data_IF_056425849010
#
_entry.id   IF_056425849010
#
_cell.length_a   1.000
_cell.length_b   1.000
_cell.length_c   1.000
_cell.angle_alpha   90.00
_cell.angle_beta   90.00
_cell.angle_gamma   90.00
#
_symmetry.space_group_name_H-M   'P 1'
#
loop_
_entity.id
_entity.type
_entity.pdbx_description
1 polymer ?
#
# COMPACT_ATOMS: atom_id res chain seq x y z
N UNK A 1 22.90 6.63 -27.71
CA UNK A 1 22.10 6.57 -28.89
C UNK A 1 22.82 5.54 -29.79
N UNK A 2 22.73 4.43 -30.37
CA UNK A 2 23.55 3.16 -31.48
C UNK A 2 23.40 2.22 -30.12
N UNK A 3 23.75 1.43 -30.25
CA UNK A 3 22.91 0.56 -31.70
C UNK A 3 22.74 -1.36 -31.31
N UNK A 4 22.18 -2.11 -31.10
CA UNK A 4 22.06 -3.23 -31.08
C UNK A 4 20.88 -4.16 -31.58
N UNK A 5 20.46 -4.10 -32.94
CA UNK A 5 19.82 -5.02 -34.11
C UNK A 5 21.21 -5.47 -34.54
N UNK A 6 21.86 -6.27 -34.50
CA UNK A 6 22.81 -7.30 -35.42
C UNK A 6 23.35 -8.64 -34.96
N UNK A 7 22.86 -9.54 -34.75
CA UNK A 7 22.74 -11.00 -34.49
C UNK A 7 22.12 -12.05 -35.40
N UNK A 8 21.30 -11.99 -36.79
CA UNK A 8 20.62 -12.76 -37.40
C UNK A 8 20.68 -12.79 -38.50
N UNK A 9 22.57 -12.75 -39.41
CA UNK A 9 22.61 -12.25 -40.03
C UNK A 9 23.97 -13.48 -41.14
N UNK A 10 24.07 -14.30 -40.04
CA UNK A 10 25.46 -15.53 -40.29
C UNK A 10 24.63 -16.65 -40.32
N UNK A 11 23.63 -17.20 -40.70
CA UNK A 11 23.45 -18.56 -41.31
C UNK A 11 22.81 -18.77 -42.40
N UNK A 12 22.93 -17.89 -43.59
CA UNK A 12 22.55 -17.82 -44.89
C UNK A 12 23.45 -18.55 -46.08
N UNK A 13 24.60 -18.12 -45.63
CA UNK A 13 25.64 -18.49 -46.91
C UNK A 13 26.33 -19.35 -47.41
N UNK A 14 26.35 -20.43 -46.73
CA UNK A 14 26.54 -22.22 -47.03
C UNK A 14 26.10 -23.47 -47.73
N UNK A 15 24.47 -22.33 -48.29
CA UNK A 15 24.04 -23.45 -49.28
C UNK A 15 23.64 -22.85 -50.65
N UNK A 16 24.91 -22.59 -51.32
CA UNK A 16 25.46 -21.77 -52.78
C UNK A 16 26.03 -22.78 -53.74
N UNK A 17 26.06 -23.92 -53.05
CA UNK A 17 27.22 -25.56 -54.21
C UNK A 17 26.55 -26.45 -53.68
N UNK A 18 25.50 -26.99 -54.02
CA UNK A 18 24.67 -27.99 -54.40
C UNK A 18 23.73 -27.87 -55.99
N UNK A 19 24.33 -28.26 -57.62
CA UNK A 19 24.41 -27.83 -58.17
C UNK A 19 22.54 -28.28 -58.85
N UNK A 20 22.07 -27.44 -59.52
CA UNK A 20 21.09 -27.38 -60.01
C UNK A 20 20.93 -28.35 -61.42
N UNK A 21 20.59 -29.38 -60.88
CA UNK A 21 20.33 -30.38 -62.13
C UNK A 21 18.87 -30.73 -62.19
N UNK A 22 18.29 -30.64 -63.68
CA UNK A 22 17.22 -30.74 -64.79
C UNK A 22 16.39 -31.54 -63.51
N UNK A 23 15.39 -30.39 -62.62
CA UNK A 23 13.95 -30.36 -62.37
C UNK A 23 12.99 -31.07 -63.50
N UNK A 24 13.66 -32.08 -64.07
CA UNK A 24 12.33 -32.94 -65.07
C UNK A 24 11.00 -32.86 -64.59
N UNK A 25 9.79 -32.32 -64.60
CA UNK A 25 8.46 -32.49 -64.65
C UNK A 25 7.98 -33.18 -65.04
N UNK A 26 8.37 -35.11 -64.24
CA UNK A 26 7.12 -35.51 -63.66
C UNK A 26 7.95 -36.79 -63.43
N UNK A 27 7.65 -36.49 -61.51
CA UNK A 27 7.98 -37.15 -60.40
C UNK A 27 6.76 -37.67 -60.51
N UNK A 28 6.43 -38.68 -61.29
CA UNK A 28 5.13 -40.17 -60.97
C UNK A 28 5.62 -40.65 -59.41
N UNK A 29 4.83 -40.23 -58.55
CA UNK A 29 5.11 -40.97 -57.51
C UNK A 29 5.23 -42.50 -57.95
N UNK A 30 6.40 -43.00 -57.83
CA UNK A 30 6.59 -44.12 -57.64
C UNK A 30 5.89 -44.90 -56.32
N UNK A 31 4.55 -45.24 -56.71
CA UNK A 31 3.89 -46.48 -55.98
C UNK A 31 4.27 -47.64 -55.72
N UNK A 32 5.73 -47.99 -56.37
CA UNK A 32 5.88 -49.21 -56.19
C UNK A 32 7.44 -49.17 -55.84
N UNK A 33 7.59 -48.50 -55.50
CA UNK A 33 8.97 -48.11 -54.31
C UNK A 33 8.66 -47.53 -53.46
N UNK A 34 7.22 -47.95 -52.63
CA UNK A 34 6.99 -47.39 -51.28
C UNK A 34 7.07 -48.52 -50.31
N UNK A 35 8.35 -48.88 -49.85
CA UNK A 35 9.05 -49.82 -48.57
C UNK A 35 8.19 -49.64 -47.75
N UNK A 36 7.65 -50.43 -46.94
CA UNK A 36 7.04 -50.97 -45.57
C UNK A 36 8.11 -49.72 -44.51
N UNK A 37 8.84 -49.73 -44.63
CA UNK A 37 10.07 -48.82 -44.06
C UNK A 37 9.84 -47.43 -44.04
N UNK A 38 9.45 -46.59 -45.03
CA UNK A 38 8.90 -45.47 -45.53
C UNK A 38 7.52 -45.22 -44.72
N UNK A 39 6.72 -46.15 -44.93
CA UNK A 39 5.53 -46.02 -44.25
C UNK A 39 5.64 -46.11 -42.61
N UNK A 40 6.40 -46.84 -42.59
CA UNK A 40 6.50 -46.79 -40.95
C UNK A 40 6.97 -45.66 -40.04
N UNK A 41 8.10 -45.02 -41.09
CA UNK A 41 9.01 -43.92 -40.63
C UNK A 41 7.91 -42.49 -40.67
N UNK A 42 6.97 -42.46 -41.44
CA UNK A 42 5.94 -41.57 -41.46
C UNK A 42 4.85 -41.48 -40.76
N UNK A 43 4.70 -43.13 -40.01
CA UNK A 43 3.51 -43.13 -39.05
C UNK A 43 4.15 -42.94 -37.86
N UNK A 44 5.38 -43.31 -37.91
CA UNK A 44 5.93 -43.30 -36.04
C UNK A 44 5.98 -41.56 -35.76
N UNK A 45 6.28 -40.65 -37.18
CA UNK A 45 6.20 -39.41 -37.19
C UNK A 45 5.03 -39.10 -37.03
N UNK A 46 3.85 -39.37 -37.32
CA UNK A 46 2.46 -39.22 -37.02
C UNK A 46 2.19 -39.38 -35.51
N UNK A 47 2.72 -40.02 -34.92
CA UNK A 47 2.15 -41.05 -33.87
C UNK A 47 2.98 -40.03 -32.68
N UNK A 48 4.35 -39.58 -33.15
CA UNK A 48 5.11 -38.56 -32.02
C UNK A 48 4.24 -37.34 -31.78
N UNK A 49 3.71 -36.54 -33.34
CA UNK A 49 3.40 -35.64 -33.02
C UNK A 49 2.26 -35.58 -32.36
N UNK A 50 0.96 -36.39 -32.50
CA UNK A 50 -0.52 -36.70 -31.79
C UNK A 50 0.10 -37.16 -30.74
N UNK A 51 1.59 -37.85 -29.55
CA UNK A 51 1.60 -37.73 -28.70
C UNK A 51 2.06 -36.44 -27.74
N UNK A 52 3.11 -35.65 -28.76
CA UNK A 52 3.22 -34.61 -27.97
C UNK A 52 2.26 -33.70 -28.42
N UNK A 53 1.08 -33.56 -29.13
CA UNK A 53 -0.07 -32.59 -29.23
C UNK A 53 -1.36 -32.91 -27.94
N UNK A 54 -0.97 -34.51 -27.40
CA UNK A 54 -2.18 -35.16 -26.54
C UNK A 54 -1.35 -34.60 -25.18
N UNK A 55 0.14 -34.62 -24.69
CA UNK A 55 0.58 -34.21 -23.73
C UNK A 55 0.64 -32.87 -23.57
N UNK A 56 0.64 -31.53 -24.61
CA UNK A 56 0.62 -29.89 -25.09
C UNK A 56 -1.18 -29.50 -24.25
N UNK A 57 -2.05 -30.64 -24.83
CA UNK A 57 -3.38 -30.34 -24.39
C UNK A 57 -3.54 -30.56 -22.48
N UNK A 58 -2.77 -31.74 -22.28
CA UNK A 58 -3.01 -32.06 -21.09
C UNK A 58 -2.15 -30.91 -19.75
N UNK A 59 -1.03 -30.36 -20.49
CA UNK A 59 -0.66 -29.45 -19.91
C UNK A 59 -1.12 -27.75 -20.09
N UNK A 60 -1.92 -27.57 -21.05
CA UNK A 60 -2.78 -26.37 -20.76
C UNK A 60 -3.97 -26.22 -19.94
N UNK A 61 -4.65 -28.12 -19.43
CA UNK A 61 -5.53 -27.87 -18.66
C UNK A 61 -5.26 -28.07 -17.45
N UNK A 62 -4.35 -28.48 -17.12
CA UNK A 62 -2.74 -27.73 -15.89
C UNK A 62 -2.89 -26.03 -15.55
N UNK A 63 -2.33 -25.70 -16.39
CA UNK A 63 -2.42 -24.58 -16.62
C UNK A 63 -3.38 -23.35 -16.26
N UNK A 64 -4.14 -23.75 -16.88
CA UNK A 64 -5.81 -23.28 -16.61
C UNK A 64 -5.82 -23.53 -15.30
N UNK A 65 -6.19 -24.30 -14.54
CA UNK A 65 -6.48 -24.84 -13.07
C UNK A 65 -5.52 -24.46 -12.41
N UNK A 66 -4.14 -23.61 -12.30
CA UNK A 66 -3.57 -23.03 -11.79
C UNK A 66 -3.53 -21.55 -11.82
N UNK A 67 -3.77 -21.42 -13.01
CA UNK A 67 -4.19 -19.78 -13.29
C UNK A 67 -5.31 -19.13 -12.29
N UNK A 68 -6.32 -20.46 -12.41
CA UNK A 68 -8.02 -20.09 -11.94
C UNK A 68 -7.71 -20.18 -10.46
N UNK A 69 -7.13 -21.34 -9.23
CA UNK A 69 -6.71 -21.19 -8.06
C UNK A 69 -5.55 -19.45 -7.91
N UNK A 70 -4.37 -19.30 -8.93
CA UNK A 70 -4.28 -18.23 -8.20
C UNK A 70 -4.58 -16.96 -8.42
N UNK A 71 -6.03 -16.62 -8.83
CA UNK A 71 -6.85 -15.80 -9.33
C UNK A 71 -7.86 -16.02 -7.72
N UNK A 72 -8.50 -16.97 -7.33
CA UNK A 72 -8.64 -16.74 -6.25
C UNK A 72 -7.92 -16.91 -5.19
N UNK A 73 -6.72 -16.93 -4.99
CA UNK A 73 -5.38 -16.61 -3.91
C UNK A 73 -5.55 -15.12 -4.35
N UNK A 74 -5.34 -14.81 -5.20
CA UNK A 74 -5.01 -13.30 -5.46
C UNK A 74 -6.35 -12.46 -5.04
N UNK A 75 -7.45 -12.95 -5.22
CA UNK A 75 -8.71 -11.90 -4.64
C UNK A 75 -8.66 -12.17 -3.00
N UNK A 76 -8.48 -13.32 -2.39
CA UNK A 76 -8.65 -13.66 -0.81
C UNK A 76 -7.49 -12.59 -0.04
N UNK A 77 -6.31 -12.64 -1.07
CA UNK A 77 -5.51 -11.71 -0.54
C UNK A 77 -5.33 -9.95 -0.75
N UNK A 78 -5.83 -9.71 -1.52
CA UNK A 78 -6.11 -8.49 -1.65
C UNK A 78 -7.42 -8.28 -0.75
N UNK A 79 -8.16 -9.00 -0.30
CA UNK A 79 -9.63 -8.98 0.58
C UNK A 79 -8.89 -8.98 1.99
N UNK A 80 -8.02 -9.83 2.01
CA UNK A 80 -7.22 -9.27 3.55
C UNK A 80 -6.46 -8.72 3.77
N UNK A 81 -5.65 -8.04 2.52
CA UNK A 81 -4.78 -6.91 2.87
C UNK A 81 -5.64 -5.88 2.62
N UNK A 82 -7.11 -4.96 2.28
CA UNK A 82 -8.39 -4.13 2.67
C UNK A 82 -8.62 -4.81 3.90
N UNK A 83 -8.47 -5.42 4.39
CA UNK A 83 -9.18 -5.73 6.26
C UNK A 83 -8.15 -5.42 6.80
N UNK A 84 -6.57 -5.37 6.68
CA UNK A 84 -5.91 -5.45 7.66
C UNK A 84 -5.35 -4.07 7.08
N UNK A 85 -5.68 -3.42 5.88
CA UNK A 85 -5.19 -1.70 5.79
C UNK A 85 -6.15 -0.97 6.77
N UNK A 86 -7.49 -1.53 6.89
CA UNK A 86 -8.79 -0.86 7.40
C UNK A 86 -7.99 -0.97 8.87
N UNK A 87 -7.86 -2.15 9.52
CA UNK A 87 -7.20 -2.27 10.68
C UNK A 87 -6.17 -1.48 11.52
N UNK A 88 -5.07 -1.12 10.56
CA UNK A 88 -4.32 -0.76 11.09
C UNK A 88 -4.56 1.03 10.95
N UNK A 89 -5.20 1.23 9.88
CA UNK A 89 -5.89 2.77 10.01
C UNK A 89 -6.48 3.39 11.21
N UNK A 90 -7.23 2.43 11.44
CA UNK A 90 -8.02 2.63 12.89
C UNK A 90 -7.58 2.63 13.56
N UNK A 91 -6.27 1.49 14.26
CA UNK A 91 -5.55 1.55 15.36
C UNK A 91 -4.69 2.79 15.12
N UNK A 92 -4.71 3.50 14.10
CA UNK A 92 -3.67 4.82 14.16
C UNK A 92 -4.06 5.77 14.15
N UNK A 93 -5.53 5.95 14.06
CA UNK A 93 -6.75 6.86 14.50
C UNK A 93 -7.03 6.53 16.08
N UNK A 94 -7.11 5.69 16.73
CA UNK A 94 -7.20 5.66 17.98
C UNK A 94 -6.09 5.78 19.13
N UNK A 95 -4.94 5.26 18.49
CA UNK A 95 -4.01 5.84 19.10
C UNK A 95 -3.35 7.28 19.06
N UNK A 96 -4.14 8.02 18.12
CA UNK A 96 -3.80 9.80 17.77
C UNK A 96 -4.96 10.57 18.70
N UNK A 97 -5.97 9.59 19.08
CA UNK A 97 -7.40 10.12 19.70
C UNK A 97 -6.96 10.14 21.28
N UNK A 98 -6.39 9.20 21.71
CA UNK A 98 -5.53 8.95 22.61
C UNK A 98 -4.85 9.62 22.95
N UNK A 99 -3.90 10.16 22.43
CA UNK A 99 -3.08 11.10 22.20
C UNK A 99 -3.19 12.38 22.82
N UNK A 100 -4.13 12.69 21.95
CA UNK A 100 -5.27 13.85 22.25
C UNK A 100 -5.78 14.05 23.19
N UNK A 101 -6.62 12.60 24.33
CA UNK A 101 -7.16 13.11 25.01
C UNK A 101 -6.58 13.14 26.33
N UNK A 102 -5.37 12.76 26.39
CA UNK A 102 -4.22 12.26 27.38
C UNK A 102 -3.52 13.49 27.54
N UNK A 103 -3.60 14.66 26.59
CA UNK A 103 -2.80 16.18 26.55
C UNK A 103 -3.93 17.08 27.02
N UNK A 104 -5.55 16.90 26.39
CA UNK A 104 -6.39 17.38 27.02
C UNK A 104 -6.24 17.02 28.90
N UNK A 105 -6.63 15.72 29.27
CA UNK A 105 -7.15 15.83 30.15
C UNK A 105 -5.29 15.96 31.30
N UNK A 106 -4.28 16.26 31.14
CA UNK A 106 -3.35 16.60 31.65
C UNK A 106 -3.39 18.32 31.43
N UNK A 107 -3.20 19.03 30.30
CA UNK A 107 -3.50 20.52 30.51
C UNK A 107 -4.77 20.89 31.34
N UNK A 108 -5.96 20.23 31.66
CA UNK A 108 -6.82 20.19 32.27
C UNK A 108 -6.77 19.97 34.06
N UNK A 109 -5.62 19.15 34.14
CA UNK A 109 -4.96 18.75 35.35
C UNK A 109 -5.08 19.99 36.01
N UNK A 110 -4.58 19.59 37.90
CA UNK A 110 -4.23 20.71 39.03
C UNK A 110 -2.98 21.20 38.56
N UNK A 111 -1.97 20.58 37.90
CA UNK A 111 -0.69 20.08 37.98
C UNK A 111 -0.24 19.54 36.16
N UNK A 112 -0.42 20.53 35.28
CA UNK A 112 -0.29 20.08 34.13
C UNK A 112 1.48 19.56 33.94
N UNK A 113 2.04 18.43 33.18
CA UNK A 113 2.92 18.66 32.72
C UNK A 113 3.99 19.32 31.60
N UNK A 114 4.85 19.45 32.07
CA UNK A 114 5.17 20.78 30.92
C UNK A 114 6.41 19.77 30.03
N UNK A 115 6.30 18.46 29.90
CA UNK A 115 7.24 17.86 29.25
C UNK A 115 6.82 17.15 28.17
N UNK A 116 5.24 16.78 28.56
CA UNK A 116 4.71 16.07 27.10
C UNK A 116 3.75 16.66 26.51
N UNK A 117 3.47 17.32 26.40
CA UNK A 117 2.75 18.20 25.40
C UNK A 117 3.11 18.61 24.36
N UNK A 118 4.58 19.08 23.78
CA UNK A 118 5.14 19.70 22.21
C UNK A 118 5.68 18.69 21.82
N UNK A 119 6.29 17.33 22.06
CA UNK A 119 7.02 16.18 21.33
C UNK A 119 5.82 15.19 20.91
N UNK A 120 4.94 15.20 22.00
CA UNK A 120 3.66 14.20 21.30
C UNK A 120 2.56 14.54 20.02
N UNK A 121 2.69 16.24 20.23
CA UNK A 121 1.71 16.77 18.89
C UNK A 121 2.72 17.17 17.80
N UNK A 122 3.84 17.17 17.89
CA UNK A 122 4.09 17.37 16.44
C UNK A 122 4.91 16.34 15.16
N UNK A 123 5.24 14.83 15.97
CA UNK A 123 4.63 13.98 15.49
C UNK A 123 3.75 13.32 14.93
N UNK A 124 2.81 13.37 15.92
CA UNK A 124 1.34 12.73 15.84
C UNK A 124 0.62 13.70 14.26
N UNK A 125 0.84 15.15 14.20
CA UNK A 125 0.46 16.00 13.03
C UNK A 125 0.73 15.25 12.04
N UNK A 126 2.11 14.95 11.54
CA UNK A 126 2.48 14.85 10.33
C UNK A 126 1.55 13.82 9.48
N UNK A 127 0.73 13.34 10.06
CA UNK A 127 0.12 12.20 9.64
C UNK A 127 -1.90 12.00 9.55
N UNK A 128 -1.72 13.34 10.46
CA UNK A 128 -2.96 13.70 10.68
C UNK A 128 -4.01 13.84 9.89
N UNK A 129 -3.29 14.58 8.97
CA UNK A 129 -4.21 15.03 7.53
C UNK A 129 -4.52 13.86 6.89
N UNK A 130 -3.62 12.60 6.70
CA UNK A 130 -4.40 11.38 6.01
C UNK A 130 -4.64 10.53 6.85
N UNK A 131 -4.95 10.98 7.92
CA UNK A 131 -5.94 10.18 8.89
C UNK A 131 -7.14 9.96 9.40
N UNK A 132 -7.98 11.95 8.95
CA UNK A 132 -8.93 12.50 9.17
C UNK A 132 -9.16 13.09 8.32
N UNK A 133 -10.44 13.35 8.32
CA UNK A 133 -11.39 14.13 7.62
C UNK A 133 -11.61 15.94 7.95
N UNK A 134 -11.07 16.90 6.81
CA UNK A 134 -10.99 18.17 6.81
C UNK A 134 -12.14 18.34 8.43
N UNK A 135 -13.34 17.77 8.29
CA UNK A 135 -14.22 18.45 9.66
C UNK A 135 -13.45 17.65 11.09
N UNK A 136 -13.32 16.58 11.27
CA UNK A 136 -11.94 16.07 12.33
C UNK A 136 -10.92 16.79 13.02
N UNK A 137 -10.07 17.94 11.30
CA UNK A 137 -8.91 18.38 11.29
C UNK A 137 -9.49 19.77 12.03
N UNK A 138 -10.38 20.70 11.49
CA UNK A 138 -10.94 21.62 11.50
C UNK A 138 -11.18 21.79 13.43
N UNK A 139 -11.53 20.32 14.00
CA UNK A 139 -11.95 20.51 15.43
C UNK A 139 -10.54 20.34 16.24
N UNK A 140 -9.33 19.67 15.67
CA UNK A 140 -8.19 19.47 16.40
C UNK A 140 -7.59 20.06 16.14
N UNK A 141 -7.23 21.37 15.32
CA UNK A 141 -6.18 22.46 14.85
C UNK A 141 -6.46 23.42 16.50
N UNK A 142 -7.78 23.77 16.67
CA UNK A 142 -7.97 24.53 17.63
C UNK A 142 -7.32 23.76 19.31
N UNK A 143 -7.64 22.76 19.70
CA UNK A 143 -7.83 21.68 21.09
C UNK A 143 -6.19 22.10 20.51
N UNK A 144 -5.24 21.77 19.65
CA UNK A 144 -3.92 21.71 20.46
C UNK A 144 -3.16 23.20 20.34
N UNK A 145 -3.78 23.79 19.98
CA UNK A 145 -3.26 25.80 19.93
C UNK A 145 -3.91 25.87 21.11
N UNK A 146 -4.89 25.13 22.07
CA UNK A 146 -5.43 25.72 23.61
C UNK A 146 -4.60 24.84 24.16
N UNK A 147 -4.25 23.41 24.20
CA UNK A 147 -3.05 22.91 24.91
C UNK A 147 -1.51 23.26 25.05
N UNK A 148 -1.37 23.88 24.00
CA UNK A 148 -0.47 24.55 23.85
C UNK A 148 -0.46 26.12 24.68
N UNK A 149 -1.38 26.18 24.40
CA UNK A 149 -1.49 27.72 25.61
C UNK A 149 -1.32 27.68 26.51
N UNK A 150 -1.94 26.75 27.41
CA UNK A 150 -1.79 26.08 28.96
C UNK A 150 -0.58 25.50 29.39
N UNK A 151 0.02 24.59 28.14
CA UNK A 151 1.59 24.35 28.65
C UNK A 151 2.67 25.62 28.74
N UNK A 152 2.63 26.36 27.71
CA UNK A 152 3.55 27.68 27.47
C UNK A 152 2.73 28.18 29.12
N UNK A 153 1.86 28.86 29.23
CA UNK A 153 1.45 29.75 30.27
C UNK A 153 2.23 29.11 31.52
N UNK A 154 2.09 27.39 31.75
CA UNK A 154 2.33 27.16 33.04
C UNK A 154 3.53 26.90 32.74
N UNK A 155 4.77 26.50 32.09
CA UNK A 155 5.94 26.88 31.96
C UNK A 155 6.56 28.61 32.27
N UNK A 156 5.71 29.18 32.06
CA UNK A 156 5.80 30.79 32.16
C UNK A 156 5.41 31.21 33.74
N UNK A 157 5.08 30.51 34.26
CA UNK A 157 4.63 30.38 35.71
C UNK A 157 5.49 30.07 36.67
N UNK A 158 5.97 28.85 36.34
CA UNK A 158 7.07 27.92 36.91
C UNK A 158 8.45 28.84 37.06
N UNK A 159 8.58 29.55 36.07
CA UNK A 159 9.86 30.27 35.43
C UNK A 159 9.94 31.52 36.27
N UNK A 160 8.97 32.14 36.53
CA UNK A 160 8.77 33.23 37.93
C UNK A 160 8.22 32.96 38.86
N UNK A 161 8.02 31.52 39.52
CA UNK A 161 7.61 31.53 40.62
C UNK A 161 9.62 30.66 41.16
N UNK A 162 10.36 30.34 40.22
CA UNK A 162 12.16 29.83 40.34
C UNK A 162 12.80 31.15 40.15
N UNK A 163 12.54 32.65 39.76
CA UNK A 163 13.13 33.43 39.81
C UNK A 163 12.71 34.50 41.06
N UNK A 164 11.78 33.91 41.88
CA UNK A 164 11.17 34.42 43.41
C UNK A 164 10.72 35.63 42.77
N UNK A 165 10.06 35.76 42.05
CA UNK A 165 8.86 36.97 41.27
C UNK A 165 7.44 36.26 41.57
N UNK A 166 6.52 37.63 42.11
CA UNK A 166 5.12 37.35 42.13
C UNK A 166 5.08 36.58 40.01
N UNK A 167 3.76 35.95 39.95
CA UNK A 167 3.08 35.67 39.26
C UNK A 167 2.55 36.77 38.52
N UNK A 168 2.49 37.55 37.38
CA UNK A 168 1.85 38.62 36.67
C UNK A 168 0.06 38.18 36.16
N UNK A 169 -0.70 38.50 36.39
CA UNK A 169 -2.14 38.21 36.52
C UNK A 169 -2.34 37.65 35.06
N UNK A 170 -1.93 38.00 33.93
CA UNK A 170 -1.86 37.81 32.27
C UNK A 170 -1.75 36.29 32.54
N UNK A 171 -0.34 35.95 32.90
CA UNK A 171 -0.52 34.22 33.13
C UNK A 171 -1.64 33.08 33.67
N UNK A 172 -2.15 33.62 34.90
CA UNK A 172 -3.32 33.38 35.20
C UNK A 172 -4.70 33.15 34.39
N UNK A 173 -4.86 34.47 33.64
CA UNK A 173 -6.01 35.02 32.76
C UNK A 173 -5.86 34.26 31.78
N UNK A 174 -4.43 33.86 31.07
CA UNK A 174 -4.34 33.34 29.67
C UNK A 174 -4.56 32.01 29.90
N UNK A 175 -4.29 31.38 30.79
CA UNK A 175 -3.98 29.59 31.14
C UNK A 175 -5.76 29.54 31.40
N UNK A 176 -6.33 30.19 32.37
CA UNK A 176 -7.87 29.77 32.72
C UNK A 176 -8.91 30.07 31.32
N UNK A 177 -8.53 31.30 30.90
CA UNK A 177 -9.44 31.23 29.47
C UNK A 177 -8.92 30.42 28.37
N UNK A 178 -7.86 29.61 28.25
CA UNK A 178 -7.71 28.45 27.34
C UNK A 178 -8.17 27.36 28.20
N UNK A 179 -7.96 27.06 29.20
CA UNK A 179 -8.31 25.75 30.29
C UNK A 179 -10.10 26.05 29.56
N UNK A 180 -10.58 27.20 29.75
CA UNK A 180 -12.13 26.65 29.91
C UNK A 180 -12.70 26.42 27.83
N UNK A 181 -11.99 27.19 27.18
CA UNK A 181 -12.39 26.83 25.66
C UNK A 181 -11.51 25.26 25.63
N UNK A 182 -10.62 24.53 25.74
CA UNK A 182 -10.78 23.18 26.14
C UNK A 182 -11.55 22.40 26.74
N UNK A 183 -12.52 23.09 27.99
CA UNK A 183 -13.46 22.35 28.11
C UNK A 183 -14.33 21.96 27.57
N UNK A 184 -14.73 23.27 26.58
CA UNK A 184 -15.79 23.51 25.77
C UNK A 184 -15.58 22.38 24.37
N UNK A 185 -14.04 22.27 24.02
CA UNK A 185 -13.78 21.23 23.03
C UNK A 185 -14.01 19.51 23.25
N UNK A 186 -13.34 19.71 24.83
CA UNK A 186 -13.31 18.51 25.14
C UNK A 186 -14.71 17.42 25.13
N UNK A 187 -16.26 18.39 25.52
CA UNK A 187 -17.17 18.12 25.50
C UNK A 187 -17.86 17.76 23.67
N UNK A 188 -17.57 18.62 23.03
CA UNK A 188 -17.16 18.36 21.66
C UNK A 188 -17.12 17.00 20.76
N UNK A 189 -15.62 16.50 21.83
CA UNK A 189 -14.63 15.69 21.40
C UNK A 189 -15.71 14.23 20.73
N UNK A 190 -16.14 13.75 21.66
CA UNK A 190 -17.11 12.26 21.45
C UNK A 190 -17.91 13.16 20.44
N UNK A 191 -18.89 13.87 20.23
CA UNK A 191 -19.91 14.05 18.88
C UNK A 191 -19.11 14.04 17.93
N UNK A 192 -17.82 14.72 17.58
CA UNK A 192 -17.18 14.99 15.82
C UNK A 192 -16.28 13.49 16.00
N UNK A 193 -15.42 12.82 17.04
CA UNK A 193 -14.67 11.55 16.96
C UNK A 193 -15.66 10.44 16.67
N UNK A 194 -16.88 10.26 17.23
CA UNK A 194 -17.96 9.06 17.59
C UNK A 194 -18.30 8.99 16.01
N UNK A 195 -18.94 9.93 15.68
CA UNK A 195 -20.04 10.08 14.55
C UNK A 195 -18.47 9.42 13.47
N UNK A 196 -17.60 9.87 13.31
CA UNK A 196 -16.65 9.37 12.21
C UNK A 196 -15.70 7.79 12.33
N UNK A 197 -15.88 7.40 13.80
CA UNK A 197 -15.47 6.04 14.20
C UNK A 197 -16.60 5.01 14.43
N UNK A 198 -17.63 5.12 13.86
CA UNK A 198 -19.01 4.63 13.67
C UNK A 198 -19.44 4.52 12.19
N UNK A 199 -18.60 5.42 11.18
CA UNK A 199 -18.52 5.38 9.81
C UNK A 199 -17.78 4.66 9.26
N UNK A 200 -17.00 3.92 9.97
CA UNK A 200 -15.33 2.78 9.54
C UNK A 200 -16.23 1.29 9.39
N UNK A 201 -17.24 0.83 9.88
CA UNK A 201 -17.77 -0.29 9.95
C UNK A 201 -18.54 -0.69 8.96
#
# INVERSE_FOLDING_TARGET
>A
MENSFCHRHIILEKIAHVGFGEISMCAAIDWGGFTWQAFATIFSGFLAVCAAVAVAIRQMKLQQRIANDNMLIQKHVASINEMTFREKLFDRRMAFFDTIRAGMDDALSKNPSCDNSVDLTEKAFSEAPFLFPPTVMAWIDPAIGLINTVAAAEKERERYLAEGWGVPDHVYTKSGDARRELYRLKRSMYAVFGTEMMLGH
#
